data_IF_066794847053
#
_entry.id   IF_066794847053
#
_cell.length_a   1.000
_cell.length_b   1.000
_cell.length_c   1.000
_cell.angle_alpha   90.00
_cell.angle_beta   90.00
_cell.angle_gamma   90.00
#
_symmetry.space_group_name_H-M   'P 1'
#
loop_
_entity.id
_entity.type
_entity.pdbx_description
1 polymer ?
#
# COMPACT_ATOMS: atom_id res chain seq x y z
N UNK A 1 -14.27 5.58 8.57
CA UNK A 1 -13.24 5.49 6.95
C UNK A 1 -12.82 6.99 6.82
N UNK A 2 -12.71 8.29 7.54
CA UNK A 2 -12.58 9.71 7.64
C UNK A 2 -11.12 9.73 7.77
N UNK A 3 -10.20 8.39 7.88
CA UNK A 3 -8.73 8.60 8.46
C UNK A 3 -7.87 8.35 6.95
N UNK A 4 -8.31 7.46 6.28
CA UNK A 4 -7.38 6.98 5.12
C UNK A 4 -7.92 8.09 3.82
N UNK A 5 -7.16 9.51 3.52
CA UNK A 5 -7.65 10.25 2.38
C UNK A 5 -6.67 9.66 1.23
N UNK A 6 -7.11 10.16 -0.22
CA UNK A 6 -6.40 9.50 -1.48
C UNK A 6 -4.69 9.80 -1.06
N UNK A 7 -4.30 11.52 -0.54
CA UNK A 7 -3.31 11.82 -0.47
C UNK A 7 -2.33 10.65 0.57
N UNK A 8 -3.30 10.02 1.97
CA UNK A 8 -2.39 8.83 1.81
C UNK A 8 -2.11 7.66 1.26
N UNK A 9 -2.97 7.23 0.66
CA UNK A 9 -2.79 6.42 -0.50
C UNK A 9 -1.97 6.11 -1.50
N UNK A 10 -1.59 7.74 -1.90
CA UNK A 10 -0.67 8.03 -3.08
C UNK A 10 0.74 7.74 -2.57
N UNK A 11 0.65 8.56 -1.14
CA UNK A 11 2.07 8.15 -0.84
C UNK A 11 2.01 6.78 -0.42
N UNK A 12 1.17 6.46 -0.06
CA UNK A 12 1.55 4.61 0.28
C UNK A 12 1.66 3.46 -0.75
N UNK A 13 1.38 3.86 -1.89
CA UNK A 13 1.58 3.51 -3.80
C UNK A 13 2.95 3.89 -4.03
N UNK A 14 3.56 5.50 -3.69
CA UNK A 14 5.40 5.82 -3.89
C UNK A 14 5.72 4.95 -2.99
N UNK A 15 5.81 5.14 -1.89
CA UNK A 15 6.87 3.53 -0.39
C UNK A 15 6.81 2.66 -1.28
N UNK A 16 5.45 2.04 -1.58
CA UNK A 16 5.41 0.70 -2.43
C UNK A 16 6.24 0.56 -3.42
N UNK A 17 6.43 1.43 -4.71
CA UNK A 17 7.14 2.06 -5.54
C UNK A 17 8.49 1.45 -5.60
N UNK A 18 8.94 2.89 -4.36
CA UNK A 18 10.52 2.34 -3.78
C UNK A 18 10.89 0.85 -3.49
N UNK A 19 9.85 0.28 -2.96
CA UNK A 19 9.86 -1.01 -2.15
C UNK A 19 10.48 -1.90 -3.09
N UNK A 20 9.48 -1.94 -4.23
CA UNK A 20 9.59 -3.08 -5.43
C UNK A 20 11.06 -2.37 -6.05
N UNK A 21 11.47 -1.13 -6.52
CA UNK A 21 12.58 -0.83 -6.97
C UNK A 21 13.99 -1.47 -6.23
N UNK A 22 13.69 -1.54 -5.13
CA UNK A 22 14.95 -1.69 -3.97
C UNK A 22 14.90 -3.65 -3.90
N UNK A 23 13.91 -4.26 -3.91
CA UNK A 23 13.86 -5.25 -4.49
C UNK A 23 14.15 -5.86 -5.46
N UNK A 24 13.97 -5.22 -6.77
CA UNK A 24 14.55 -5.26 -7.89
C UNK A 24 15.96 -4.96 -7.69
N UNK A 25 17.14 -4.11 -7.43
CA UNK A 25 18.59 -3.99 -6.98
C UNK A 25 18.75 -5.66 -6.38
N UNK A 26 17.76 -5.87 -5.68
CA UNK A 26 18.54 -6.67 -4.21
C UNK A 26 18.95 -8.69 -5.50
N UNK A 27 17.67 -8.13 -6.08
CA UNK A 27 17.49 -9.78 -6.72
C UNK A 27 18.56 -9.33 -8.10
N UNK A 28 19.02 -8.13 -8.44
CA UNK A 28 20.04 -8.07 -9.76
C UNK A 28 21.64 -8.59 -9.19
N UNK A 29 22.16 -8.07 -7.86
CA UNK A 29 22.90 -8.33 -7.53
C UNK A 29 23.26 -9.62 -6.71
N UNK A 30 21.97 -10.75 -6.57
CA UNK A 30 22.20 -11.82 -6.05
C UNK A 30 22.56 -12.87 -7.32
N UNK A 31 21.93 -12.21 -8.62
CA UNK A 31 22.37 -12.70 -10.10
C UNK A 31 24.02 -12.64 -10.56
N UNK A 32 25.04 -11.64 -9.52
CA UNK A 32 25.81 -11.00 -10.23
C UNK A 32 26.66 -11.89 -8.92
N UNK A 33 28.40 -11.99 -9.80
CA UNK A 33 29.01 -12.84 -9.14
C UNK A 33 29.54 -12.04 -7.53
N UNK A 34 29.48 -10.70 -7.98
CA UNK A 34 30.04 -9.59 -7.32
C UNK A 34 29.53 -9.32 -5.48
N UNK A 35 29.20 -10.34 -4.85
CA UNK A 35 28.87 -9.92 -3.33
C UNK A 35 29.37 -9.55 -2.55
N UNK A 36 29.10 -7.88 -2.78
CA UNK A 36 29.58 -7.44 -1.88
C UNK A 36 28.54 -7.81 -0.37
N UNK A 37 28.82 -8.52 0.60
CA UNK A 37 27.92 -8.52 2.18
C UNK A 37 27.72 -7.44 2.62
N UNK A 38 28.27 -6.08 2.60
CA UNK A 38 28.35 -4.91 3.00
C UNK A 38 26.53 -4.23 2.09
N UNK A 39 27.04 -4.09 1.30
CA UNK A 39 25.69 -3.88 0.23
C UNK A 39 24.48 -4.42 0.36
N UNK A 40 24.59 -5.58 0.52
CA UNK A 40 23.43 -6.35 0.62
C UNK A 40 23.34 -6.07 1.26
N UNK A 41 23.39 -5.59 2.94
CA UNK A 41 22.98 -5.13 4.22
C UNK A 41 22.53 -3.77 4.44
N UNK A 42 23.09 -2.59 3.50
CA UNK A 42 22.49 -1.56 3.56
C UNK A 42 21.31 -1.72 2.60
N UNK A 43 20.89 -2.35 1.24
CA UNK A 43 19.81 -2.54 0.64
C UNK A 43 18.71 -3.33 1.72
N UNK A 44 19.21 -4.20 2.48
CA UNK A 44 18.08 -4.85 3.45
C UNK A 44 17.85 -4.05 4.16
N UNK A 45 18.36 -3.40 5.06
CA UNK A 45 18.47 -2.16 6.10
C UNK A 45 16.98 -1.01 5.12
N UNK A 46 17.35 -0.49 3.71
CA UNK A 46 16.61 0.12 2.94
C UNK A 46 15.23 0.00 3.01
N UNK A 47 14.98 -1.75 2.34
CA UNK A 47 13.90 -2.29 2.53
C UNK A 47 13.14 -1.89 3.86
N UNK A 48 13.94 -2.55 5.00
CA UNK A 48 12.70 -2.33 5.88
C UNK A 48 12.47 -1.02 6.55
N UNK A 49 13.25 -0.05 6.67
CA UNK A 49 13.06 1.47 6.64
C UNK A 49 11.83 1.83 5.91
N UNK A 50 11.49 1.73 4.07
CA UNK A 50 10.53 2.21 3.46
C UNK A 50 9.40 0.96 4.08
N UNK A 51 9.39 -0.18 4.16
CA UNK A 51 7.94 -1.33 4.62
C UNK A 51 7.48 -0.40 6.10
N UNK A 52 8.79 -0.06 7.43
CA UNK A 52 8.12 0.82 8.31
C UNK A 52 7.58 1.95 8.07
N UNK A 53 8.43 2.57 6.67
CA UNK A 53 7.55 4.07 6.53
C UNK A 53 6.05 3.66 5.94
N UNK A 54 6.01 2.52 5.29
CA UNK A 54 4.72 2.50 4.76
C UNK A 54 3.58 2.08 5.52
N UNK A 55 3.70 1.30 6.83
CA UNK A 55 3.18 0.61 8.30
C UNK A 55 2.79 2.33 9.09
N UNK A 56 3.30 2.85 8.89
CA UNK A 56 3.41 4.63 9.52
C UNK A 56 2.03 5.64 9.01
N UNK A 57 2.13 4.92 7.44
CA UNK A 57 1.01 5.89 6.61
C UNK A 57 0.03 5.05 6.65
N UNK A 58 -0.26 3.88 5.98
CA UNK A 58 -1.42 3.00 5.90
C UNK A 58 -1.31 1.88 7.16
N UNK A 59 -2.73 2.12 7.80
CA UNK A 59 -2.15 1.51 9.32
C UNK A 59 -3.17 0.08 8.69
N UNK A 60 -2.73 -1.05 9.12
CA UNK A 60 -2.89 -1.96 8.72
C UNK A 60 -3.16 -3.26 10.35
N UNK A 61 -4.42 -3.44 10.14
CA UNK A 61 -4.90 -3.86 11.01
C UNK A 61 -4.66 -5.72 11.61
N UNK A 62 -4.66 -5.98 12.51
CA UNK A 62 -4.20 -7.65 12.98
C UNK A 62 -2.88 -7.74 13.72
N UNK A 63 -2.17 -7.15 13.81
CA UNK A 63 -0.76 -7.11 14.34
C UNK A 63 -0.53 -6.94 16.20
N UNK A 64 -1.94 -7.00 16.51
CA UNK A 64 -1.63 -6.76 18.21
C UNK A 64 -0.95 -7.64 18.59
N UNK A 65 -0.13 -8.79 18.45
CA UNK A 65 0.59 -9.42 18.86
C UNK A 65 1.96 -10.48 18.23
N UNK A 66 2.07 -9.50 17.17
CA UNK A 66 2.76 -10.61 16.16
C UNK A 66 3.75 -9.06 15.80
N UNK A 67 4.97 -8.97 15.76
CA UNK A 67 6.22 -8.34 15.01
C UNK A 67 5.42 -7.68 13.25
N UNK A 68 5.29 -7.02 12.92
CA UNK A 68 5.29 -6.24 11.64
C UNK A 68 6.06 -6.65 10.67
N UNK A 69 5.92 -7.90 9.68
CA UNK A 69 6.79 -8.14 8.85
C UNK A 69 7.14 -7.05 7.83
N UNK A 70 8.46 -7.20 7.53
CA UNK A 70 9.16 -6.26 6.09
C UNK A 70 8.56 -6.65 4.94
N UNK A 71 8.14 -6.15 4.00
CA UNK A 71 7.92 -6.03 2.94
C UNK A 71 8.93 -6.54 1.92
N UNK A 72 9.31 -7.71 2.05
CA UNK A 72 10.83 -8.71 1.33
C UNK A 72 10.52 -9.05 -0.21
N UNK A 73 9.32 -9.54 -0.97
CA UNK A 73 9.13 -10.06 -1.85
C UNK A 73 8.17 -8.98 -2.60
N UNK A 74 8.04 -9.35 -3.87
CA UNK A 74 7.12 -8.57 -4.83
C UNK A 74 5.70 -9.35 -4.67
N UNK A 75 5.65 -10.49 -4.50
CA UNK A 75 4.17 -10.85 -4.30
C UNK A 75 3.77 -10.18 -3.34
N UNK A 76 4.35 -9.89 -1.90
CA UNK A 76 3.80 -9.35 -0.64
C UNK A 76 3.59 -7.05 -1.38
N UNK A 77 4.32 -6.71 -2.33
CA UNK A 77 4.02 -5.68 -2.67
C UNK A 77 3.01 -5.17 -3.36
N UNK A 78 2.46 -6.14 -4.22
CA UNK A 78 2.17 -6.62 -4.87
C UNK A 78 0.32 -6.44 -3.79
N UNK A 79 0.26 -7.40 -3.48
CA UNK A 79 -1.06 -7.35 -2.37
C UNK A 79 -1.32 -6.45 -1.56
N UNK A 80 -0.12 -5.55 -1.49
CA UNK A 80 -0.76 -4.31 -0.40
C UNK A 80 -1.14 -2.95 -1.70
N UNK A 81 -0.54 -3.26 -3.32
CA UNK A 81 -1.16 -2.39 -3.72
C UNK A 81 -2.44 -2.55 -4.29
N UNK A 82 -2.75 -4.13 -4.18
CA UNK A 82 -3.99 -4.28 -4.39
C UNK A 82 -5.06 -4.12 -3.66
N UNK A 83 -4.56 -4.29 -2.22
CA UNK A 83 -5.41 -3.49 -0.98
C UNK A 83 -5.49 -2.29 -1.28
N UNK A 84 -4.58 -1.10 -1.40
CA UNK A 84 -4.65 0.41 -1.63
C UNK A 84 -6.02 0.08 -3.01
N UNK A 85 -5.76 -0.18 -4.05
CA UNK A 85 -6.68 -0.19 -5.12
C UNK A 85 -7.95 -0.48 -4.50
N UNK A 86 -8.42 -1.15 -3.69
CA UNK A 86 -9.98 -1.56 -3.03
C UNK A 86 -10.12 -0.82 -2.02
N UNK A 87 -9.56 -0.08 -1.48
CA UNK A 87 -9.58 0.86 -0.77
C UNK A 87 -10.66 2.09 -1.41
N UNK A 88 -9.32 2.44 -2.43
CA UNK A 88 -9.91 3.71 -2.90
C UNK A 88 -11.43 3.46 -3.65
N UNK A 89 -11.33 2.43 -4.44
CA UNK A 89 -13.30 1.78 -4.87
C UNK A 89 -14.34 1.75 -4.30
N UNK A 90 -13.30 1.24 -2.83
CA UNK A 90 -14.38 1.21 -1.57
C UNK A 90 -14.75 2.87 -1.05
N UNK A 91 -13.97 4.00 -1.09
CA UNK A 91 -14.12 4.92 -0.91
C UNK A 91 -14.74 6.17 -1.74
N UNK A 92 -14.80 5.52 -2.91
CA UNK A 92 -15.25 5.98 -4.66
C UNK A 92 -17.18 5.37 -4.22
N UNK A 93 -17.28 4.50 -4.48
CA UNK A 93 -18.19 3.64 -4.20
C UNK A 93 -19.35 4.34 -2.74
N UNK A 94 -18.77 4.62 -1.76
CA UNK A 94 -19.25 5.01 -0.18
C UNK A 94 -19.67 6.83 -0.82
N UNK A 95 -18.91 7.45 -1.72
CA UNK A 95 -18.83 8.71 -2.15
C UNK A 95 -20.43 8.76 -3.01
N UNK A 96 -20.45 8.02 -3.81
CA UNK A 96 -21.45 7.24 -4.93
C UNK A 96 -22.89 7.50 -4.31
N UNK A 97 -22.98 6.15 -3.23
CA UNK A 97 -24.22 5.89 -2.23
C UNK A 97 -24.36 7.60 -1.28
N UNK A 98 -23.47 8.05 -1.19
CA UNK A 98 -24.12 9.45 -0.13
C UNK A 98 -24.58 10.70 -0.86
N UNK A 99 -23.71 10.85 -2.94
CA UNK A 99 -24.04 11.48 -3.15
C UNK A 99 -26.21 11.05 -3.79
N UNK A 100 -26.28 9.71 -4.15
CA UNK A 100 -27.76 9.25 -3.74
C UNK A 100 -28.57 9.87 -2.72
N UNK A 101 -28.14 9.25 -1.59
CA UNK A 101 -28.96 9.30 -0.35
C UNK A 101 -28.94 10.89 -0.09
N UNK A 102 -28.17 11.97 -0.67
CA UNK A 102 -28.48 13.32 -0.51
C UNK A 102 -29.81 13.46 -1.60
N UNK A 103 -29.35 13.07 -2.78
CA UNK A 103 -31.13 13.44 -3.76
C UNK A 103 -31.81 12.33 -3.51
N UNK A 104 -32.07 11.49 -2.48
CA UNK A 104 -33.52 10.78 -2.44
C UNK A 104 -34.41 11.46 -2.06
N UNK A 105 -34.27 12.61 -1.77
CA UNK A 105 -35.58 13.66 -1.82
C UNK A 105 -36.02 14.36 -2.29
N UNK A 106 -35.34 14.11 -3.84
CA UNK A 106 -35.76 15.04 -5.41
C UNK A 106 -36.33 13.60 -5.94
N UNK A 107 -35.43 12.35 -6.31
CA UNK A 107 -35.60 11.22 -7.18
C UNK A 107 -35.32 9.87 -6.77
N UNK A 108 -36.19 9.18 -6.95
CA UNK A 108 -36.18 7.26 -6.40
C UNK A 108 -34.08 6.73 -6.73
N UNK A 109 -33.92 6.71 -5.33
CA UNK A 109 -32.16 6.01 -5.19
C UNK A 109 -31.97 4.81 -6.24
N UNK A 110 -33.22 4.01 -6.61
CA UNK A 110 -32.84 2.67 -7.60
C UNK A 110 -32.44 3.37 -9.05
N UNK A 111 -33.39 4.99 -9.44
CA UNK A 111 -32.96 5.42 -10.67
C UNK A 111 -31.31 6.06 -10.81
N UNK A 112 -30.66 6.01 -9.93
CA UNK A 112 -29.28 6.68 -9.53
C UNK A 112 -28.15 5.36 -9.68
N UNK A 113 -28.38 4.52 -9.36
CA UNK A 113 -27.55 3.37 -9.28
C UNK A 113 -27.36 2.65 -10.58
#
# INVERSE_FOLDING_TARGET
FGLVTPDTLEKGEEILRKIEGLIGEKTKMDQSDAKSKAEEQVLMESIVEASEEFYSVIPVYGFAAERIQPILNTDNVRERQEMIHKILHIQFASQLLFAGLYNVKNRNPMEYI
#
